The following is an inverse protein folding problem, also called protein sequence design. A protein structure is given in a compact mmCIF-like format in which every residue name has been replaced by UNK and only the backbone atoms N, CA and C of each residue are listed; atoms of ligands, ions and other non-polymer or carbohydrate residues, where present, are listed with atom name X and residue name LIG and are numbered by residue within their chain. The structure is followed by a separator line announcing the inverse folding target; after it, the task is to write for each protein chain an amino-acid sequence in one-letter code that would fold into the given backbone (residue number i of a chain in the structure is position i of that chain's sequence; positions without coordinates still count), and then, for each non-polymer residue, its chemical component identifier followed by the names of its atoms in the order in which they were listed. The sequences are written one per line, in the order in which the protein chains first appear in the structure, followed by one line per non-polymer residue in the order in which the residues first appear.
data_IF_201653370765
#
_entry.id   IF_201653370765
#
_cell.length_a   1.000
_cell.length_b   1.000
_cell.length_c   1.000
_cell.angle_alpha   90.00
_cell.angle_beta   90.00
_cell.angle_gamma   90.00
#
_symmetry.space_group_name_H-M   'P 1'
#
loop_
_entity.id
_entity.type
_entity.pdbx_description
1 polymer ?
#
# COMPACT_ATOMS: atom_id res chain seq x y z
N UNK A 1 3.85 -3.53 21.90
CA UNK A 1 2.41 -3.11 21.60
C UNK A 1 2.26 -3.27 20.07
N UNK A 2 1.28 -4.01 20.23
CA UNK A 2 0.36 -4.64 19.13
C UNK A 2 -0.01 -3.64 17.72
N UNK A 3 1.14 -3.19 16.95
CA UNK A 3 0.29 -2.58 16.04
C UNK A 3 -0.66 -2.83 14.97
N UNK A 4 -1.98 -2.63 15.34
CA UNK A 4 -3.17 -3.08 14.59
C UNK A 4 -2.95 -2.51 12.95
N UNK A 5 -2.54 -3.89 12.14
CA UNK A 5 -2.13 -3.47 10.73
C UNK A 5 -3.46 -3.47 10.29
N UNK A 6 -3.79 -1.79 9.66
CA UNK A 6 -5.22 -1.65 8.59
C UNK A 6 -5.20 -2.61 8.05
N UNK A 7 -6.51 -3.13 7.19
CA UNK A 7 -6.85 -3.92 6.38
C UNK A 7 -6.10 -3.64 4.88
N UNK A 8 -6.24 -2.05 4.67
CA UNK A 8 -5.26 -1.65 3.77
C UNK A 8 -3.87 -1.79 3.16
N UNK A 9 -3.41 -2.33 4.71
CA UNK A 9 -1.95 -2.42 4.78
C UNK A 9 -1.68 -3.90 4.49
N UNK A 10 -2.69 -4.87 5.02
CA UNK A 10 -2.40 -6.08 4.65
C UNK A 10 -2.95 -6.42 2.88
N UNK A 11 -3.66 -5.60 2.63
CA UNK A 11 -3.95 -5.93 1.05
C UNK A 11 -2.89 -5.59 0.28
N UNK A 12 -2.72 -4.29 0.73
CA UNK A 12 -1.60 -3.32 -0.20
C UNK A 12 -0.70 -4.40 -0.50
N UNK A 13 0.28 -4.86 0.93
CA UNK A 13 1.24 -6.06 0.65
C UNK A 13 0.95 -7.44 0.22
N UNK A 14 -0.29 -7.86 -0.13
CA UNK A 14 -0.75 -9.16 -0.60
C UNK A 14 -0.73 -8.54 -2.48
N UNK A 15 -1.26 -7.81 -2.71
CA UNK A 15 -1.20 -7.22 -3.81
C UNK A 15 -0.06 -6.75 -4.63
N UNK A 16 0.88 -6.20 -3.66
CA UNK A 16 2.36 -6.00 -4.21
C UNK A 16 3.14 -7.26 -4.28
N UNK A 17 3.02 -7.96 -3.45
CA UNK A 17 3.40 -9.76 -4.26
C UNK A 17 3.03 -9.68 -5.66
N UNK A 18 1.80 -10.58 -4.99
CA UNK A 18 1.40 -10.91 -6.25
C UNK A 18 1.74 -10.39 -7.57
N UNK A 19 1.68 -8.85 -7.60
CA UNK A 19 2.19 -8.36 -8.86
C UNK A 19 4.13 -8.41 -8.89
N UNK A 20 4.57 -9.20 -8.03
CA UNK A 20 5.84 -9.34 -8.04
C UNK A 20 6.76 -8.36 -7.54
N UNK A 21 6.52 -7.06 -7.29
CA UNK A 21 7.42 -5.66 -6.57
C UNK A 21 7.77 -5.92 -5.38
N UNK A 22 8.94 -5.48 -4.86
CA UNK A 22 9.65 -4.92 -4.10
C UNK A 22 8.44 -3.89 -3.65
N UNK A 23 9.21 -3.40 -2.11
CA UNK A 23 8.41 -2.33 -1.57
C UNK A 23 9.26 -0.64 -2.25
N UNK A 24 10.10 -1.23 -2.74
CA UNK A 24 11.07 0.15 -3.38
C UNK A 24 10.70 0.14 -4.92
N UNK A 25 10.32 -0.92 -5.42
CA UNK A 25 9.69 -0.72 -6.59
C UNK A 25 8.53 0.11 -6.77
N UNK A 26 7.75 -1.06 -5.70
CA UNK A 26 6.48 -0.32 -5.48
C UNK A 26 6.21 1.45 -5.51
N UNK A 27 7.59 1.95 -4.76
CA UNK A 27 7.36 3.59 -4.41
C UNK A 27 8.05 4.33 -5.49
N UNK A 28 8.78 3.78 -5.91
CA UNK A 28 9.23 4.02 -7.14
C UNK A 28 8.01 4.30 -8.13
N UNK A 29 6.83 3.16 -8.79
CA UNK A 29 6.02 2.75 -9.44
C UNK A 29 4.78 4.19 -9.04
N UNK A 30 4.68 4.11 -7.68
CA UNK A 30 3.63 5.05 -7.56
C UNK A 30 4.08 6.58 -6.59
N UNK A 31 5.23 6.49 -7.14
CA UNK A 31 5.50 8.34 -6.48
C UNK A 31 5.32 8.84 -5.42
N UNK A 32 6.04 8.02 -4.44
CA UNK A 32 6.08 7.88 -3.25
C UNK A 32 6.95 7.75 -2.49
N UNK A 33 7.31 8.16 -1.12
CA UNK A 33 8.26 7.69 -1.04
C UNK A 33 8.80 5.96 0.02
N UNK A 34 9.73 5.29 -0.40
CA UNK A 34 9.98 4.01 0.25
C UNK A 34 9.39 4.18 1.87
N UNK A 35 9.24 5.15 2.59
CA UNK A 35 9.26 4.80 4.22
C UNK A 35 7.75 4.69 4.04
N UNK A 36 7.22 5.62 3.56
CA UNK A 36 5.57 5.64 3.28
C UNK A 36 4.85 4.24 3.06
N UNK A 37 5.40 3.21 1.95
CA UNK A 37 5.20 1.98 1.60
C UNK A 37 5.65 1.37 2.51
N UNK A 38 6.59 1.45 3.38
CA UNK A 38 6.65 0.67 4.76
C UNK A 38 5.59 0.75 5.86
N UNK A 39 5.58 2.25 5.80
CA UNK A 39 4.68 2.76 7.20
C UNK A 39 3.32 1.99 7.06
N UNK A 40 2.65 2.19 5.80
CA UNK A 40 1.63 1.59 5.08
C UNK A 40 1.12 0.23 5.85
N UNK A 41 2.46 -0.89 5.09
CA UNK A 41 2.75 -2.34 4.83
C UNK A 41 2.60 -3.11 6.44
N UNK A 42 3.54 -2.41 7.10
CA UNK A 42 3.77 -2.32 8.97
C UNK A 42 2.69 -1.91 9.42
N UNK A 43 1.52 -1.47 9.41
CA UNK A 43 0.60 -0.44 10.55
C UNK A 43 1.33 0.61 10.74
N UNK A 44 2.30 1.35 10.52
CA UNK A 44 2.25 2.81 10.91
C UNK A 44 2.28 3.82 10.20
N UNK A 45 1.42 3.74 9.18
CA UNK A 45 -0.09 4.56 8.72
C UNK A 45 -1.41 3.89 8.43
N UNK A 46 -2.56 3.91 9.57
CA UNK A 46 -3.77 3.55 9.08
C UNK A 46 -4.67 4.16 8.19
N UNK A 47 -4.43 5.27 8.20
CA UNK A 47 -5.20 6.05 6.94
C UNK A 47 -4.38 7.04 6.12
N UNK A 48 -4.21 6.45 5.06
CA UNK A 48 -3.48 6.96 3.90
C UNK A 48 -4.46 8.11 3.39
N UNK A 49 -4.04 9.33 2.72
CA UNK A 49 -4.33 10.27 1.86
C UNK A 49 -5.57 9.38 0.45
N UNK A 50 -6.53 9.97 0.21
CA UNK A 50 -6.73 9.66 -1.47
C UNK A 50 -6.05 9.44 -2.57
N UNK A 51 -4.83 10.41 -2.53
CA UNK A 51 -3.30 10.67 -3.15
C UNK A 51 -2.89 9.72 -2.93
N UNK A 52 -2.55 9.32 -2.32
CA UNK A 52 -1.49 8.16 -1.71
C UNK A 52 -2.14 6.49 -2.22
N UNK A 53 -3.54 6.74 -2.05
CA UNK A 53 -4.62 5.45 -2.50
C UNK A 53 -4.52 5.55 -4.05
N UNK A 54 -4.72 6.21 -4.87
CA UNK A 54 -4.65 6.70 -6.29
C UNK A 54 -3.67 6.24 -6.53
N UNK A 55 -2.32 6.85 -6.06
CA UNK A 55 -0.82 6.33 -6.64
C UNK A 55 -0.72 5.40 -6.58
N UNK A 56 -0.79 4.46 -5.54
CA UNK A 56 -0.97 2.85 -5.27
C UNK A 56 -1.65 2.12 -6.02
N UNK A 57 -3.01 2.15 -6.05
CA UNK A 57 -3.78 1.37 -7.02
C UNK A 57 -3.05 1.49 -8.36
N UNK A 58 -2.76 2.68 -9.38
CA UNK A 58 -2.33 3.07 -10.05
C UNK A 58 -1.27 2.37 -10.15
N UNK A 59 -0.43 2.09 -9.83
CA UNK A 59 1.13 1.29 -9.79
C UNK A 59 0.86 0.18 -9.61
N UNK A 60 -0.20 -0.44 -8.94
CA UNK A 60 -0.53 -2.12 -8.91
C UNK A 60 -1.46 -1.94 -10.15
N UNK A 61 -1.77 -1.29 -10.95
CA UNK A 61 -3.07 -1.84 -11.66
C UNK A 61 -4.33 -2.04 -11.45
N UNK A 62 -5.06 -2.02 -10.10
CA UNK A 62 -5.75 -2.49 -9.31
C UNK A 62 -6.78 -1.34 -8.70
N UNK A 63 -8.00 -1.13 -8.47
CA UNK A 63 -9.41 -0.30 -8.12
C UNK A 63 -8.74 -0.15 -6.49
N UNK A 64 -9.32 0.90 -5.94
CA UNK A 64 -9.65 1.38 -4.55
C UNK A 64 -10.30 0.28 -3.80
N UNK A 65 -11.06 -0.29 -4.08
CA UNK A 65 -12.10 -1.15 -3.75
C UNK A 65 -11.33 -2.60 -3.54
N UNK A 66 -10.51 -2.46 -4.84
CA UNK A 66 -9.25 -4.06 -3.77
C UNK A 66 -8.62 -3.54 -2.65
N UNK A 67 -8.26 -2.74 -2.71
CA UNK A 67 -7.26 -2.20 -1.63
C UNK A 67 -8.23 -1.88 -0.71
N UNK A 68 -9.50 -1.64 -0.17
CA UNK A 68 -10.23 -1.65 0.80
C UNK A 68 -11.08 -2.51 1.00
N UNK A 69 -10.91 -4.01 0.18
CA UNK A 69 -11.41 -4.99 0.53
C UNK A 69 -11.29 -5.50 2.02
N UNK A 70 -12.44 -5.73 3.00
CA UNK A 70 -12.86 -6.29 4.24
C UNK A 70 -12.31 -7.76 4.34
#
# INVERSE_FOLDING_TARGET
MSREISQIGKNLKKLRKQKGLSQDRLSKLADISYNTVIKLESGGITNPSIDTLQKLTKALNVSVDDLLKF
#
